data_IF_923043053774
#
_entry.id   IF_923043053774
#
_cell.length_a   1.000
_cell.length_b   1.000
_cell.length_c   1.000
_cell.angle_alpha   90.00
_cell.angle_beta   90.00
_cell.angle_gamma   90.00
#
_symmetry.space_group_name_H-M   'P 1'
#
loop_
_entity.id
_entity.type
_entity.pdbx_description
1 polymer ?
#
# COMPACT_ATOMS: atom_id res chain seq x y z
N UNK A 1 -40.78 12.00 -23.09
CA UNK A 1 -40.10 10.83 -23.29
C UNK A 1 -39.14 11.71 -23.60
N UNK A 2 -37.95 11.14 -22.54
CA UNK A 2 -37.19 12.40 -21.85
C UNK A 2 -35.49 12.15 -22.79
N UNK A 3 -34.90 13.21 -22.44
CA UNK A 3 -33.22 13.29 -23.44
C UNK A 3 -32.27 11.60 -22.89
N UNK A 4 -32.74 11.18 -21.63
CA UNK A 4 -32.69 10.08 -20.99
C UNK A 4 -32.88 8.91 -21.92
N UNK A 5 -33.71 8.41 -22.62
CA UNK A 5 -34.15 7.22 -23.47
C UNK A 5 -32.92 7.30 -24.69
N UNK A 6 -32.78 9.09 -24.56
CA UNK A 6 -32.13 9.37 -26.42
C UNK A 6 -30.17 8.79 -26.00
N UNK A 7 -29.71 9.08 -24.64
CA UNK A 7 -28.64 9.18 -24.08
C UNK A 7 -28.32 7.63 -24.09
N UNK A 8 -29.28 7.16 -23.60
CA UNK A 8 -29.01 5.39 -23.27
C UNK A 8 -29.03 4.67 -24.87
N UNK A 9 -29.95 4.80 -25.85
CA UNK A 9 -30.01 4.69 -27.38
C UNK A 9 -28.17 4.69 -27.73
N UNK A 10 -27.60 6.18 -27.37
CA UNK A 10 -26.35 6.40 -27.79
C UNK A 10 -25.99 5.26 -27.40
N UNK A 11 -25.67 5.27 -26.23
CA UNK A 11 -24.82 4.35 -25.28
C UNK A 11 -24.83 2.96 -26.37
N UNK A 12 -26.53 2.24 -26.18
CA UNK A 12 -26.02 1.13 -26.65
C UNK A 12 -25.45 0.49 -28.04
N UNK A 13 -25.50 1.72 -29.20
CA UNK A 13 -24.91 1.81 -30.26
C UNK A 13 -23.46 1.98 -30.19
N UNK A 14 -23.12 2.92 -29.34
CA UNK A 14 -21.84 2.56 -28.71
C UNK A 14 -21.23 1.53 -28.00
N UNK A 15 -21.85 1.11 -27.65
CA UNK A 15 -21.22 -0.72 -27.03
C UNK A 15 -21.43 -1.92 -27.97
N UNK A 16 -21.95 -1.68 -29.24
CA UNK A 16 -22.53 -2.32 -30.06
C UNK A 16 -21.59 -1.91 -31.45
N UNK A 17 -20.54 -0.99 -31.06
CA UNK A 17 -19.46 -1.00 -32.01
C UNK A 17 -18.38 -1.17 -31.44
N UNK A 18 -18.20 -1.10 -30.25
CA UNK A 18 -17.00 -1.75 -29.66
C UNK A 18 -17.07 -3.36 -29.45
N UNK A 19 -17.69 -3.67 -28.71
CA UNK A 19 -18.02 -5.32 -28.98
C UNK A 19 -17.54 -6.01 -30.82
N UNK A 20 -17.72 -5.36 -31.32
CA UNK A 20 -17.54 -6.05 -32.86
C UNK A 20 -16.28 -6.69 -33.04
N UNK A 21 -15.38 -5.42 -32.47
CA UNK A 21 -13.65 -5.75 -32.23
C UNK A 21 -13.08 -6.46 -31.63
N UNK A 22 -13.56 -6.95 -30.18
CA UNK A 22 -13.16 -8.03 -29.97
C UNK A 22 -13.63 -9.71 -29.49
N UNK A 23 -13.00 -10.30 -29.32
CA UNK A 23 -13.48 -11.53 -29.88
C UNK A 23 -13.82 -12.78 -28.56
N UNK A 24 -14.82 -11.94 -27.78
CA UNK A 24 -15.64 -12.72 -26.52
C UNK A 24 -16.82 -12.20 -26.55
N UNK A 25 -17.28 -12.40 -27.49
CA UNK A 25 -19.08 -12.78 -27.67
C UNK A 25 -19.75 -13.46 -26.57
N UNK A 26 -19.25 -14.45 -25.78
CA UNK A 26 -20.03 -15.69 -25.54
C UNK A 26 -20.39 -15.87 -23.65
N UNK A 27 -19.59 -14.51 -23.15
CA UNK A 27 -19.85 -14.75 -21.35
C UNK A 27 -20.40 -13.26 -20.97
N UNK A 28 -20.77 -12.17 -21.71
CA UNK A 28 -21.33 -10.91 -21.37
C UNK A 28 -22.56 -10.99 -21.44
N UNK A 29 -23.37 -11.51 -21.98
CA UNK A 29 -25.20 -11.45 -22.59
C UNK A 29 -25.69 -11.46 -21.27
N UNK A 30 -25.68 -12.56 -20.29
CA UNK A 30 -26.26 -12.74 -18.81
C UNK A 30 -26.14 -11.43 -17.96
N UNK A 31 -25.15 -11.21 -18.11
CA UNK A 31 -25.28 -10.33 -17.10
C UNK A 31 -25.90 -8.66 -17.51
N UNK A 32 -25.99 -8.05 -18.71
CA UNK A 32 -25.79 -7.64 -19.08
C UNK A 32 -27.54 -7.27 -19.63
N UNK A 33 -28.55 -8.61 -19.72
CA UNK A 33 -29.18 -8.87 -19.63
C UNK A 33 -29.98 -8.99 -17.93
N UNK A 34 -29.50 -8.90 -17.04
CA UNK A 34 -29.82 -8.67 -15.49
C UNK A 34 -29.71 -7.40 -15.12
N UNK A 35 -28.81 -6.60 -15.71
CA UNK A 35 -28.63 -5.21 -15.62
C UNK A 35 -30.01 -4.62 -16.46
N UNK A 36 -29.67 -5.04 -18.05
CA UNK A 36 -31.24 -4.09 -18.02
C UNK A 36 -32.39 -4.57 -17.21
N UNK A 37 -33.25 -5.79 -16.64
CA UNK A 37 -34.16 -6.17 -15.85
C UNK A 37 -34.39 -5.56 -14.47
N UNK A 38 -32.97 -5.28 -14.22
CA UNK A 38 -33.09 -4.21 -12.66
C UNK A 38 -33.80 -2.78 -13.28
N UNK A 39 -32.97 -2.01 -13.94
CA UNK A 39 -32.69 -0.96 -14.23
C UNK A 39 -34.46 -0.70 -15.17
N UNK A 40 -34.78 -1.26 -15.66
CA UNK A 40 -36.36 -1.22 -15.88
C UNK A 40 -37.48 -1.13 -14.80
N UNK A 41 -36.47 -1.76 -13.91
CA UNK A 41 -37.77 -1.76 -12.40
C UNK A 41 -37.67 -0.87 -11.26
N UNK A 42 -36.80 0.55 -11.62
CA UNK A 42 -36.57 1.21 -10.68
C UNK A 42 -36.10 1.31 -9.25
N UNK A 43 -35.25 0.59 -8.77
CA UNK A 43 -35.20 0.40 -7.50
C UNK A 43 -33.42 1.64 -7.23
N UNK A 44 -33.31 1.57 -5.94
CA UNK A 44 -32.37 2.01 -5.29
C UNK A 44 -31.02 1.61 -5.84
N UNK A 45 -31.29 0.56 -5.50
CA UNK A 45 -29.94 -0.39 -5.93
C UNK A 45 -29.63 -0.02 -7.72
N UNK A 46 -30.49 0.22 -8.43
CA UNK A 46 -30.22 0.31 -9.82
C UNK A 46 -29.63 2.00 -10.15
N UNK A 47 -29.53 2.77 -8.95
CA UNK A 47 -28.91 4.03 -9.58
C UNK A 47 -27.30 3.85 -8.46
N UNK A 48 -27.13 2.85 -7.73
CA UNK A 48 -26.04 2.73 -6.95
C UNK A 48 -25.07 2.01 -8.15
N UNK A 49 -26.03 1.23 -8.81
CA UNK A 49 -25.37 0.18 -10.24
C UNK A 49 -24.44 0.99 -10.78
N UNK A 50 -25.49 2.12 -11.99
CA UNK A 50 -25.63 3.40 -12.72
C UNK A 50 -24.38 4.32 -12.36
N UNK A 51 -24.49 4.08 -10.88
CA UNK A 51 -23.37 5.50 -10.80
C UNK A 51 -21.75 5.11 -10.51
N UNK A 52 -21.99 3.47 -10.05
CA UNK A 52 -20.60 2.71 -10.30
C UNK A 52 -19.96 1.88 -11.09
N UNK A 53 -21.29 2.09 -12.20
CA UNK A 53 -20.72 1.92 -13.80
C UNK A 53 -20.09 2.58 -14.57
N UNK A 54 -21.02 4.07 -14.43
CA UNK A 54 -20.76 5.99 -14.78
C UNK A 54 -18.83 6.00 -14.21
N UNK A 55 -18.89 5.58 -12.44
CA UNK A 55 -17.72 5.74 -12.02
C UNK A 55 -16.60 4.36 -12.58
N UNK A 56 -17.07 3.64 -13.20
CA UNK A 56 -16.33 2.35 -14.37
C UNK A 56 -15.79 3.00 -15.36
N UNK A 57 -16.53 3.85 -15.78
CA UNK A 57 -15.90 4.63 -16.97
C UNK A 57 -15.42 6.02 -16.80
N UNK A 58 -15.87 6.43 -15.62
CA UNK A 58 -15.11 7.87 -15.13
C UNK A 58 -13.70 7.23 -14.21
N UNK A 59 -12.56 7.63 -14.66
CA UNK A 59 -11.31 7.07 -14.04
C UNK A 59 -11.13 7.75 -12.84
N UNK A 60 -11.66 8.58 -11.67
CA UNK A 60 -11.98 9.07 -10.67
C UNK A 60 -12.77 7.68 -9.48
N UNK A 61 -11.48 7.71 -8.14
CA UNK A 61 -11.95 6.67 -7.25
C UNK A 61 -13.57 7.85 -6.40
N UNK A 62 -14.00 6.76 -6.25
CA UNK A 62 -15.61 7.34 -4.92
C UNK A 62 -14.92 7.76 -4.00
N UNK A 63 -15.95 8.49 -3.67
CA UNK A 63 -15.96 9.58 -2.28
C UNK A 63 -15.29 8.55 -1.51
N UNK A 64 -14.29 8.63 -0.19
CA UNK A 64 -14.09 7.93 0.70
C UNK A 64 -15.19 8.05 1.70
N UNK A 65 -14.62 7.00 2.42
CA UNK A 65 -15.92 6.81 3.79
C UNK A 65 -15.63 7.67 4.57
N UNK A 66 -16.52 7.84 5.59
CA UNK A 66 -15.97 8.76 6.79
C UNK A 66 -15.36 7.72 7.80
N UNK A 67 -15.09 8.33 8.77
CA UNK A 67 -14.01 7.65 9.77
C UNK A 67 -14.83 7.02 10.31
N UNK A 68 -16.20 7.17 11.03
CA UNK A 68 -17.44 6.68 11.79
C UNK A 68 -17.85 4.90 11.02
N UNK A 69 -17.35 5.17 9.62
CA UNK A 69 -17.41 3.74 8.87
C UNK A 69 -16.71 3.12 8.89
N UNK A 70 -15.34 3.75 9.06
CA UNK A 70 -13.92 2.94 8.57
C UNK A 70 -13.71 2.35 10.02
N UNK A 71 -13.55 3.08 11.16
CA UNK A 71 -13.26 2.89 12.55
C UNK A 71 -11.83 2.40 12.94
N UNK A 72 -10.98 3.27 12.66
CA UNK A 72 -9.50 2.50 12.05
C UNK A 72 -9.53 2.83 13.77
N UNK A 73 -8.26 1.65 14.29
CA UNK A 73 -7.58 1.69 15.56
C UNK A 73 -6.30 1.66 15.19
N UNK A 74 -5.63 1.90 16.67
CA UNK A 74 -4.45 2.64 16.46
C UNK A 74 -3.83 2.27 18.03
N UNK A 75 -3.05 0.80 17.95
CA UNK A 75 -2.87 0.04 19.47
C UNK A 75 -1.32 0.27 19.40
N UNK A 76 -0.76 0.87 20.57
CA UNK A 76 0.23 0.93 21.38
C UNK A 76 0.83 -0.53 21.66
N UNK A 77 2.49 -0.63 21.67
CA UNK A 77 2.80 -1.79 22.62
C UNK A 77 4.23 -1.11 22.71
N UNK A 78 5.01 -1.45 23.97
CA UNK A 78 6.14 -1.77 24.41
C UNK A 78 6.14 -2.10 25.68
N UNK A 79 7.65 -2.53 25.81
CA UNK A 79 7.93 -3.90 26.62
C UNK A 79 8.13 -3.14 28.22
N UNK A 80 7.23 -3.86 28.79
CA UNK A 80 6.75 -3.72 30.30
C UNK A 80 5.85 -3.09 30.19
N UNK A 81 4.85 -2.54 29.65
CA UNK A 81 3.72 -2.07 29.49
C UNK A 81 2.57 -2.48 29.14
N UNK A 82 1.58 -2.41 29.82
CA UNK A 82 -0.18 -2.94 28.96
C UNK A 82 -0.20 -1.91 27.77
N UNK A 83 -0.26 -2.70 26.58
CA UNK A 83 -1.05 -2.16 25.55
C UNK A 83 -1.57 -0.83 25.56
N UNK A 84 -1.92 -0.11 24.81
CA UNK A 84 -2.91 1.14 24.96
C UNK A 84 -3.62 1.26 23.40
N UNK A 85 -4.86 1.16 23.55
CA UNK A 85 -5.68 0.81 22.12
C UNK A 85 -6.42 2.25 22.14
N UNK A 86 -6.19 3.00 20.98
CA UNK A 86 -7.00 4.29 20.59
C UNK A 86 -8.11 3.86 19.42
N UNK A 87 -9.09 4.29 19.44
CA UNK A 87 -10.08 4.15 18.93
C UNK A 87 -10.41 5.42 17.73
N UNK A 88 -11.63 5.11 16.63
CA UNK A 88 -11.39 6.04 15.87
C UNK A 88 -11.66 7.24 16.39
N UNK A 89 -12.83 7.38 17.32
CA UNK A 89 -13.29 9.00 17.70
C UNK A 89 -12.47 10.04 18.47
N UNK A 90 -11.47 9.31 19.34
CA UNK A 90 -10.79 9.73 20.29
C UNK A 90 -10.02 11.13 19.97
N UNK A 91 -9.41 12.02 20.41
CA UNK A 91 -9.34 13.36 20.21
C UNK A 91 -7.50 12.99 20.52
N UNK A 92 -7.04 12.96 19.39
CA UNK A 92 -5.60 13.13 19.05
C UNK A 92 -4.86 13.91 20.18
N UNK A 93 -4.97 15.02 20.60
CA UNK A 93 -4.37 16.14 21.37
C UNK A 93 -4.37 15.64 22.92
N UNK A 94 -5.77 14.97 23.41
CA UNK A 94 -5.67 14.16 24.67
C UNK A 94 -5.19 12.98 24.98
N UNK A 95 -5.25 11.98 23.93
CA UNK A 95 -4.43 10.91 24.15
C UNK A 95 -3.22 10.89 23.80
N UNK A 96 -2.62 11.42 22.88
CA UNK A 96 -0.89 11.95 22.86
C UNK A 96 -0.45 12.29 24.13
N UNK A 97 -1.14 13.33 24.96
CA UNK A 97 -1.15 13.82 26.12
C UNK A 97 -0.70 13.01 27.15
N UNK A 98 -1.50 11.97 26.81
CA UNK A 98 -1.88 10.64 27.78
C UNK A 98 -0.79 9.76 27.72
N UNK A 99 -0.42 9.13 26.08
CA UNK A 99 0.44 8.38 25.78
C UNK A 99 1.79 8.84 26.66
N UNK A 100 2.25 10.04 26.34
CA UNK A 100 3.44 10.85 27.03
C UNK A 100 3.30 10.28 28.38
N UNK A 101 2.58 10.67 29.53
CA UNK A 101 2.37 10.76 30.72
C UNK A 101 2.46 9.21 30.89
N UNK A 102 2.49 8.05 30.09
CA UNK A 102 2.38 6.64 30.55
C UNK A 102 3.44 6.37 30.29
N UNK A 103 4.41 7.03 29.26
CA UNK A 103 5.94 6.62 28.91
C UNK A 103 6.24 5.85 27.21
N UNK A 104 4.66 5.59 26.56
CA UNK A 104 4.93 5.15 25.26
C UNK A 104 5.79 6.46 24.28
N UNK A 105 5.52 7.72 24.44
CA UNK A 105 6.72 8.68 23.49
C UNK A 105 7.97 8.57 24.13
N UNK A 106 8.72 7.87 25.64
CA UNK A 106 9.96 8.16 26.50
C UNK A 106 10.75 7.34 25.03
N UNK A 107 10.96 7.41 24.25
CA UNK A 107 11.65 6.78 23.28
C UNK A 107 12.35 7.11 22.28
N UNK A 108 13.60 6.23 21.68
CA UNK A 108 13.86 6.93 20.50
C UNK A 108 13.33 6.72 19.18
N UNK A 109 12.09 5.64 19.33
CA UNK A 109 11.70 5.54 17.55
C UNK A 109 10.24 5.55 18.17
N UNK A 110 9.25 6.13 17.28
CA UNK A 110 7.93 5.23 17.40
C UNK A 110 8.06 4.63 16.05
N UNK A 111 7.37 3.21 15.83
CA UNK A 111 7.07 2.56 14.65
C UNK A 111 5.61 2.11 14.30
N UNK A 112 5.07 2.79 13.53
CA UNK A 112 3.78 2.47 12.86
C UNK A 112 3.92 1.63 11.84
N UNK A 113 3.00 0.29 12.34
CA UNK A 113 2.64 -0.62 10.85
C UNK A 113 1.64 -0.97 10.56
N UNK A 114 1.38 -0.66 9.29
CA UNK A 114 -0.41 -0.76 9.05
C UNK A 114 -0.21 -1.44 7.70
N UNK A 115 -1.40 -2.36 7.33
CA UNK A 115 -1.92 -3.33 6.58
C UNK A 115 -2.82 -2.85 4.83
N UNK A 116 -2.43 -3.76 4.19
CA UNK A 116 -3.48 -3.30 2.69
C UNK A 116 -4.88 -3.82 2.88
N UNK A 117 -5.28 -4.13 1.43
CA UNK A 117 -7.05 -4.64 0.93
C UNK A 117 -6.70 -6.12 1.42
N UNK A 118 -8.02 -6.43 1.83
CA UNK A 118 -8.53 -7.46 2.75
C UNK A 118 -7.52 -8.22 4.35
N UNK A 119 -7.19 -7.29 4.48
CA UNK A 119 -6.27 -7.47 5.83
C UNK A 119 -6.98 -6.61 6.81
N UNK A 120 -7.14 -6.82 8.35
CA UNK A 120 -7.30 -6.09 9.43
C UNK A 120 -6.05 -6.31 10.58
N UNK A 121 -6.86 -5.57 11.59
CA UNK A 121 -5.82 -5.40 13.17
C UNK A 121 -5.32 -6.81 13.59
N UNK A 122 -6.18 -7.89 12.83
CA UNK A 122 -5.56 -9.15 13.73
C UNK A 122 -4.58 -9.96 12.96
N UNK A 123 -4.49 -9.58 11.40
CA UNK A 123 -3.37 -10.68 10.41
C UNK A 123 -2.08 -10.27 11.43
N UNK A 124 -1.62 -11.75 11.36
CA UNK A 124 -0.88 -11.95 11.31
C UNK A 124 0.73 -11.30 11.50
N UNK A 125 1.07 -11.24 10.26
CA UNK A 125 2.44 -10.71 9.96
C UNK A 125 2.79 -9.29 11.23
N UNK A 126 1.84 -8.26 11.23
CA UNK A 126 1.65 -7.37 11.75
C UNK A 126 2.22 -7.37 13.13
N UNK A 127 1.47 -9.06 13.86
CA UNK A 127 2.32 -8.91 15.29
C UNK A 127 3.54 -9.48 15.04
N UNK A 128 3.72 -10.22 14.00
CA UNK A 128 5.32 -10.68 13.68
C UNK A 128 6.31 -9.77 14.07
N UNK A 129 6.20 -9.23 13.47
CA UNK A 129 6.90 -7.72 12.78
C UNK A 129 6.90 -7.11 14.43
N UNK A 130 5.62 -6.82 15.03
CA UNK A 130 5.73 -6.14 16.42
C UNK A 130 6.73 -6.96 17.07
N UNK A 131 6.66 -8.31 17.41
CA UNK A 131 7.33 -9.34 18.21
C UNK A 131 8.90 -9.15 17.41
N UNK A 132 9.03 -9.11 16.52
CA UNK A 132 10.80 -9.00 16.34
C UNK A 132 11.40 -7.92 16.59
N UNK A 133 10.44 -6.95 16.78
CA UNK A 133 11.03 -5.65 17.18
C UNK A 133 10.71 -5.02 18.54
N UNK A 134 9.89 -5.48 19.13
CA UNK A 134 10.16 -5.99 20.68
C UNK A 134 11.41 -6.38 21.26
N UNK A 135 11.75 -7.55 20.44
CA UNK A 135 12.82 -8.56 20.50
C UNK A 135 14.03 -8.13 20.08
N UNK A 136 14.29 -7.52 19.26
CA UNK A 136 15.41 -5.74 18.68
C UNK A 136 15.25 -4.84 19.84
N UNK A 137 14.53 -4.06 20.19
CA UNK A 137 14.73 -3.36 21.50
C UNK A 137 14.86 -4.06 22.49
N UNK A 138 14.78 -5.16 23.27
CA UNK A 138 15.06 -5.99 24.05
C UNK A 138 17.19 -6.25 24.13
N UNK A 139 17.20 -6.57 22.87
CA UNK A 139 18.53 -7.00 22.75
C UNK A 139 19.49 -5.81 22.74
N UNK A 140 19.05 -4.88 21.54
CA UNK A 140 19.97 -4.16 21.25
C UNK A 140 19.83 -2.59 21.95
N UNK A 141 18.81 -2.97 22.76
CA UNK A 141 18.66 -1.74 24.10
C UNK A 141 18.79 -0.71 23.08
N UNK A 142 17.87 -0.79 22.24
CA UNK A 142 17.25 0.78 21.61
C UNK A 142 15.77 0.65 21.77
N UNK A 143 15.15 2.05 22.92
CA UNK A 143 14.09 2.19 23.19
C UNK A 143 13.23 2.68 22.14
N UNK A 144 12.51 1.40 21.65
CA UNK A 144 11.16 1.96 20.66
C UNK A 144 10.04 1.36 21.09
N UNK A 145 8.57 2.32 20.63
CA UNK A 145 7.65 1.97 20.72
C UNK A 145 6.89 1.48 19.06
N UNK A 146 5.90 0.11 19.38
CA UNK A 146 5.55 -0.35 18.00
C UNK A 146 3.79 0.38 18.26
N UNK A 147 3.40 0.98 16.82
CA UNK A 147 2.04 1.01 16.95
C UNK A 147 1.59 0.65 15.78
N UNK A 148 0.34 -0.46 15.52
CA UNK A 148 0.01 -1.17 14.77
C UNK A 148 -1.53 -0.45 14.41
N UNK A 149 -2.01 0.01 13.07
CA UNK A 149 -3.08 1.00 12.90
C UNK A 149 -3.39 -0.52 12.07
N UNK A 150 -5.09 -0.69 12.48
CA UNK A 150 -5.75 -1.62 11.80
C UNK A 150 -6.82 -0.43 10.83
N UNK A 151 -7.39 -0.57 10.22
CA UNK A 151 -8.32 -0.08 9.34
C UNK A 151 -9.31 -0.81 8.80
N UNK A 152 -9.33 -2.29 9.14
CA UNK A 152 -10.04 -3.29 8.49
C UNK A 152 -11.93 -2.67 8.28
N UNK A 153 -12.34 -1.71 8.57
CA UNK A 153 -13.66 -1.24 8.71
C UNK A 153 -13.61 -0.65 7.25
N UNK A 154 -12.63 -0.51 6.71
CA UNK A 154 -12.61 0.10 5.71
C UNK A 154 -11.59 -0.52 4.21
N UNK A 155 -10.82 -1.36 4.82
CA UNK A 155 -9.70 -2.27 4.04
C UNK A 155 -10.39 -3.80 3.83
N UNK A 156 -10.76 -4.17 5.02
CA UNK A 156 -11.36 -5.78 4.67
C UNK A 156 -12.63 -5.76 4.19
N UNK A 157 -12.74 -5.46 3.28
CA UNK A 157 -14.08 -5.37 2.09
C UNK A 157 -14.52 -6.25 1.09
N UNK A 158 -15.44 -6.66 0.52
CA UNK A 158 -15.60 -7.24 -0.65
C UNK A 158 -14.73 -6.67 -1.61
N UNK A 159 -14.18 -8.10 -2.19
CA UNK A 159 -13.00 -7.46 -3.36
C UNK A 159 -13.61 -6.82 -4.41
N UNK A 160 -14.78 -7.13 -4.66
CA UNK A 160 -15.37 -5.91 -5.90
C UNK A 160 -15.24 -4.91 -5.36
N UNK A 161 -15.28 -3.81 -4.25
CA UNK A 161 -14.66 -2.68 -3.78
C UNK A 161 -13.80 -2.41 -3.78
N UNK A 162 -12.67 -2.95 -4.60
CA UNK A 162 -11.61 -2.67 -4.33
C UNK A 162 -11.29 -0.77 -4.21
N UNK A 163 -11.70 -0.33 -5.15
CA UNK A 163 -11.64 1.08 -5.71
C UNK A 163 -12.34 1.66 -3.94
N UNK A 164 -13.19 1.50 -3.70
CA UNK A 164 -13.94 2.31 -2.50
C UNK A 164 -12.34 1.65 -1.17
N UNK A 165 -11.51 0.36 -0.83
CA UNK A 165 -10.57 0.62 -0.24
C UNK A 165 -9.34 1.26 -0.63
N UNK A 166 -9.42 1.43 -1.94
CA UNK A 166 -8.44 2.65 -2.60
C UNK A 166 -8.32 3.77 -2.03
N UNK A 167 -10.04 4.40 -2.22
CA UNK A 167 -10.46 5.76 -1.93
C UNK A 167 -10.05 5.86 0.19
N UNK A 168 -10.78 5.31 0.60
CA UNK A 168 -10.51 5.17 1.84
C UNK A 168 -8.87 5.37 2.33
N UNK A 169 -8.42 5.02 2.00
CA UNK A 169 -6.73 5.58 2.13
C UNK A 169 -6.22 7.36 2.55
N UNK A 170 -7.06 7.63 1.91
CA UNK A 170 -7.24 9.12 2.04
C UNK A 170 -7.51 9.29 3.64
N UNK A 171 -9.01 8.83 4.13
CA UNK A 171 -9.79 9.42 5.45
C UNK A 171 -8.62 8.49 6.63
N UNK A 172 -7.93 7.34 6.26
CA UNK A 172 -7.14 6.71 7.21
C UNK A 172 -5.81 7.56 7.62
N UNK A 173 -5.21 7.69 6.50
CA UNK A 173 -3.85 8.56 6.11
C UNK A 173 -3.96 10.11 7.08
N UNK A 174 -5.23 10.94 6.82
CA UNK A 174 -5.60 11.87 7.29
C UNK A 174 -6.14 11.75 8.74
N UNK A 175 -6.55 10.61 9.30
CA UNK A 175 -6.90 10.25 10.98
C UNK A 175 -5.51 10.17 11.18
N UNK A 176 -4.61 9.49 10.93
CA UNK A 176 -3.61 9.30 11.57
C UNK A 176 -2.09 10.57 11.66
N UNK A 177 -2.22 11.36 10.33
CA UNK A 177 -1.70 12.71 10.33
C UNK A 177 -1.84 13.12 11.90
N UNK A 178 -3.22 13.78 11.85
CA UNK A 178 -3.83 14.33 13.31
C UNK A 178 -2.90 14.32 14.91
N UNK A 179 -2.59 12.47 14.93
CA UNK A 179 -1.98 11.68 15.98
C UNK A 179 -0.03 12.16 15.73
N UNK A 180 0.15 11.61 14.58
CA UNK A 180 1.50 11.95 13.74
C UNK A 180 1.82 13.80 14.52
N UNK A 181 1.05 14.60 14.15
CA UNK A 181 1.02 15.84 14.30
C UNK A 181 1.67 16.34 15.60
N UNK A 182 0.49 15.77 16.51
CA UNK A 182 0.17 16.67 18.54
C UNK A 182 1.51 15.36 18.91
N UNK A 183 1.63 14.16 18.13
CA UNK A 183 3.36 13.11 18.87
C UNK A 183 4.49 14.34 18.58
N UNK A 184 4.70 14.79 17.55
CA UNK A 184 5.72 15.79 17.39
C UNK A 184 5.42 17.01 18.11
N UNK A 185 4.81 17.52 18.05
CA UNK A 185 4.43 18.81 19.46
C UNK A 185 4.87 18.22 20.84
N UNK A 186 4.17 16.95 21.12
CA UNK A 186 4.97 16.64 22.45
C UNK A 186 6.63 16.31 22.64
N UNK A 187 6.64 15.45 21.76
CA UNK A 187 8.02 15.03 21.53
C UNK A 187 9.05 15.12 20.06
N UNK A 188 9.51 16.46 19.71
CA UNK A 188 10.31 16.81 19.16
C UNK A 188 11.13 16.07 18.35
N UNK A 189 11.53 15.21 19.26
CA UNK A 189 12.99 14.48 19.09
C UNK A 189 12.89 13.00 18.83
N UNK A 190 11.65 12.56 19.02
CA UNK A 190 10.74 11.33 18.96
C UNK A 190 10.84 10.72 17.02
N UNK A 191 11.64 9.82 16.71
CA UNK A 191 11.46 9.41 15.39
C UNK A 191 10.82 8.47 14.49
N UNK A 192 10.32 9.23 13.41
CA UNK A 192 8.50 8.30 13.38
C UNK A 192 8.70 7.53 12.10
N UNK A 193 8.77 6.42 12.30
CA UNK A 193 8.81 5.51 11.02
C UNK A 193 7.64 4.81 10.96
N UNK A 194 7.46 4.92 9.37
CA UNK A 194 5.68 4.18 8.96
C UNK A 194 6.75 3.30 7.73
N UNK A 195 6.04 1.78 8.48
CA UNK A 195 5.94 0.34 7.41
C UNK A 195 4.49 0.38 6.93
N UNK A 196 3.81 0.57 5.62
CA UNK A 196 3.18 0.26 4.63
C UNK A 196 2.95 -0.85 3.92
N UNK A 197 2.00 -2.00 4.02
CA UNK A 197 1.88 -2.85 3.25
C UNK A 197 0.66 -2.63 2.11
N UNK A 198 0.74 -2.84 0.70
CA UNK A 198 0.43 -2.68 -0.41
C UNK A 198 -0.74 -1.64 -0.49
N UNK A 199 -2.32 -1.34 -0.23
CA UNK A 199 -2.55 0.24 0.14
C UNK A 199 -2.35 0.63 1.42
N UNK A 200 -1.52 0.24 2.32
CA UNK A 200 -1.05 0.79 3.58
C UNK A 200 0.43 1.43 3.45
N UNK A 201 1.16 1.39 2.41
CA UNK A 201 2.15 2.32 2.02
C UNK A 201 1.65 3.49 1.37
N UNK A 202 0.34 3.79 0.98
CA UNK A 202 -0.26 4.79 0.42
C UNK A 202 -0.72 5.64 1.94
N UNK A 203 -1.30 4.82 2.62
CA UNK A 203 -1.78 5.42 4.07
C UNK A 203 -0.60 6.00 5.08
N UNK A 204 0.46 5.34 4.89
CA UNK A 204 2.11 6.12 5.24
C UNK A 204 2.27 7.10 4.60
N UNK A 205 1.79 7.63 3.01
CA UNK A 205 2.22 8.52 2.23
C UNK A 205 1.22 9.53 2.44
N UNK A 206 0.30 9.42 2.83
CA UNK A 206 -0.70 10.57 3.37
C UNK A 206 -0.69 11.00 4.13
N UNK A 207 -0.16 9.91 5.47
CA UNK A 207 -0.21 10.58 7.02
C UNK A 207 1.57 11.67 6.76
N UNK A 208 2.17 10.87 6.21
CA UNK A 208 3.63 11.73 6.08
C UNK A 208 3.20 12.96 5.20
N UNK A 209 2.73 12.96 4.23
CA UNK A 209 2.28 14.20 3.50
C UNK A 209 1.72 15.41 3.94
N UNK A 210 0.70 15.04 4.93
CA UNK A 210 0.06 16.09 5.90
C UNK A 210 0.42 16.19 7.02
N UNK A 211 1.32 15.32 7.84
CA UNK A 211 2.10 15.88 8.73
C UNK A 211 3.24 16.55 8.69
N UNK A 212 3.85 16.19 7.72
CA UNK A 212 5.29 16.66 7.51
C UNK A 212 6.66 16.14 8.92
N UNK A 213 6.45 15.14 9.48
CA UNK A 213 6.81 14.60 10.23
C UNK A 213 7.10 13.01 10.79
N UNK A 214 7.34 12.52 9.31
CA UNK A 214 8.04 10.98 9.63
C UNK A 214 9.16 11.01 9.17
N UNK A 215 9.86 10.70 9.61
CA UNK A 215 12.00 10.53 9.69
C UNK A 215 12.18 9.49 8.38
N UNK A 216 11.10 8.34 8.05
CA UNK A 216 11.05 7.06 7.62
C UNK A 216 9.87 6.56 7.15
N UNK A 217 9.57 6.20 5.67
CA UNK A 217 8.47 5.39 5.46
C UNK A 217 8.88 4.11 4.65
N UNK A 218 8.64 3.43 4.79
CA UNK A 218 9.01 2.01 4.16
C UNK A 218 7.70 1.60 3.40
N UNK A 219 7.60 1.48 2.08
CA UNK A 219 6.73 1.22 1.59
C UNK A 219 6.63 -0.45 1.21
N UNK A 220 5.86 -1.70 1.73
CA UNK A 220 6.38 -2.62 1.36
C UNK A 220 5.21 -3.04 0.03
N UNK A 221 5.56 -3.83 -0.83
CA UNK A 221 5.17 -3.57 -2.55
C UNK A 221 3.79 -2.93 -2.54
N UNK A 222 3.73 -1.53 -2.45
CA UNK A 222 2.95 -0.52 -2.52
C UNK A 222 1.48 -1.38 -3.80
N UNK A 223 0.58 -0.72 -3.81
CA UNK A 223 -0.45 -1.07 -4.66
C UNK A 223 -0.86 -0.64 -5.40
N UNK A 224 -0.45 -0.92 -7.39
CA UNK A 224 -0.31 -0.14 -8.07
C UNK A 224 -1.83 -0.27 -8.60
N UNK A 225 -2.87 -1.15 -8.91
CA UNK A 225 -3.92 -0.65 -9.17
C UNK A 225 -4.90 0.34 -8.19
N UNK A 226 -5.48 1.98 -9.54
CA UNK A 226 -5.91 3.19 -8.66
C UNK A 226 -4.80 3.84 -8.07
N UNK A 227 -3.25 3.77 -8.57
CA UNK A 227 -2.53 4.55 -8.09
C UNK A 227 -1.33 4.76 -9.05
N UNK A 228 -0.92 4.22 -9.76
CA UNK A 228 -0.04 4.68 -10.51
C UNK A 228 -0.76 5.59 -12.25
N UNK A 229 -1.58 5.25 -12.29
CA UNK A 229 -2.33 6.24 -13.63
C UNK A 229 -3.67 7.51 -13.18
N UNK A 230 -3.62 7.80 -11.85
CA UNK A 230 -4.73 8.51 -11.11
C UNK A 230 -4.09 9.76 -11.43
N UNK A 231 -4.21 10.74 -11.29
CA UNK A 231 -3.70 11.92 -11.41
C UNK A 231 -3.88 12.45 -10.38
N UNK A 232 -3.58 13.00 -9.37
CA UNK A 232 -3.98 13.68 -7.64
C UNK A 232 -3.98 12.40 -6.96
N UNK A 233 -3.39 10.81 -7.62
CA UNK A 233 -3.42 9.94 -6.59
C UNK A 233 -2.68 10.24 -5.62
N UNK A 234 -3.56 9.69 -4.25
CA UNK A 234 -2.72 9.52 -2.91
C UNK A 234 -1.41 8.36 -2.81
N UNK A 235 -1.08 8.44 -3.91
CA UNK A 235 0.09 7.17 -3.88
C UNK A 235 1.26 7.76 -2.82
N UNK A 236 2.08 6.77 -2.33
CA UNK A 236 3.37 6.99 -1.79
C UNK A 236 4.12 8.13 -2.91
N UNK A 237 5.01 9.12 -1.44
CA UNK A 237 6.07 9.64 -2.70
C UNK A 237 7.49 9.94 -2.10
N UNK A 238 8.18 9.98 -2.43
CA UNK A 238 9.49 10.32 -1.69
C UNK A 238 9.56 11.38 -0.95
N UNK A 239 8.83 12.52 -1.08
CA UNK A 239 8.35 13.85 -0.21
C UNK A 239 7.46 13.31 1.24
N UNK A 240 6.93 12.83 1.18
CA UNK A 240 5.91 12.01 2.06
C UNK A 240 7.20 11.72 3.30
N UNK A 241 8.41 11.21 3.55
CA UNK A 241 8.88 11.66 4.42
C UNK A 241 10.62 11.68 4.51
N UNK A 242 11.55 12.32 5.30
CA UNK A 242 12.93 12.23 5.14
C UNK A 242 13.53 11.66 3.96
N UNK A 243 12.61 10.03 4.39
CA UNK A 243 13.37 8.63 3.51
C UNK A 243 12.70 8.12 3.49
N UNK A 244 12.16 7.86 2.39
CA UNK A 244 11.12 6.52 2.05
C UNK A 244 11.92 5.94 1.25
N UNK A 245 12.07 4.08 1.48
CA UNK A 245 12.09 3.10 0.43
C UNK A 245 11.35 1.80 0.55
N UNK A 246 11.37 1.58 -1.12
CA UNK A 246 10.40 1.04 -1.53
C UNK A 246 10.79 -0.33 -1.62
N UNK A 247 10.01 -1.53 -1.38
CA UNK A 247 10.30 -2.99 -1.95
C UNK A 247 9.10 -3.56 -2.66
N UNK A 248 9.51 -3.33 -4.50
CA UNK A 248 8.88 -3.96 -5.48
C UNK A 248 8.97 -5.25 -5.46
N UNK A 249 7.89 -6.10 -5.41
CA UNK A 249 7.47 -7.85 -5.26
C UNK A 249 7.15 -8.48 -6.68
N UNK A 250 5.84 -7.67 -6.66
CA UNK A 250 4.44 -7.70 -7.66
C UNK A 250 4.34 -6.93 -8.70
N UNK A 251 4.95 -6.63 -9.46
CA UNK A 251 4.44 -5.29 -10.27
C UNK A 251 3.30 -5.48 -11.55
N UNK A 252 2.42 -4.66 -11.03
CA UNK A 252 1.61 -4.38 -11.55
C UNK A 252 1.43 -4.37 -13.08
N UNK A 253 0.49 -4.70 -14.09
CA UNK A 253 0.26 -4.23 -15.24
C UNK A 253 -0.35 -3.24 -15.77
N UNK A 254 -0.26 -1.67 -15.63
CA UNK A 254 -1.61 -0.91 -16.32
C UNK A 254 -2.30 -1.04 -17.64
N UNK A 255 -2.26 -2.06 -18.24
CA UNK A 255 -2.68 -2.32 -19.48
C UNK A 255 -4.00 -3.67 -19.53
N UNK A 256 -3.55 -4.03 -18.03
CA UNK A 256 -4.85 -5.01 -17.63
C UNK A 256 -5.98 -4.44 -17.51
N UNK A 257 -6.95 -5.13 -18.15
CA UNK A 257 -8.46 -4.85 -18.15
C UNK A 257 -9.00 -4.08 -17.03
N UNK A 258 -9.78 -3.27 -16.38
CA UNK A 258 -10.70 -2.86 -14.95
C UNK A 258 -11.27 -4.24 -14.67
N UNK A 259 -11.25 -5.02 -15.41
CA UNK A 259 -11.91 -6.50 -15.24
C UNK A 259 -10.96 -7.69 -14.73
N UNK A 260 -9.45 -7.30 -14.80
CA UNK A 260 -8.58 -8.52 -14.48
C UNK A 260 -8.08 -7.91 -13.33
N UNK A 261 -8.57 -6.79 -12.72
CA UNK A 261 -8.46 -5.73 -11.11
C UNK A 261 -9.20 -7.02 -10.33
N UNK A 262 -9.09 -8.09 -10.73
CA UNK A 262 -10.61 -8.91 -10.12
C UNK A 262 -10.24 -10.57 -10.50
N UNK A 263 -9.47 -10.38 -11.15
CA UNK A 263 -8.48 -11.95 -11.78
C UNK A 263 -7.55 -12.56 -10.42
N UNK A 264 -7.32 -13.34 -10.44
CA UNK A 264 -6.32 -14.24 -9.16
C UNK A 264 -4.91 -13.58 -9.89
N UNK A 265 -4.60 -12.96 -10.98
CA UNK A 265 -3.50 -12.68 -11.20
C UNK A 265 -2.34 -12.17 -10.55
N UNK A 266 -1.29 -12.80 -10.26
CA UNK A 266 -0.07 -12.32 -9.40
C UNK A 266 0.76 -10.84 -9.57
N UNK A 267 0.58 -9.66 -9.92
CA UNK A 267 0.41 -8.46 -10.15
C UNK A 267 -0.24 -7.61 -9.35
N UNK A 268 -0.26 -7.39 -8.29
CA UNK A 268 -0.81 -6.25 -7.48
C UNK A 268 0.06 -4.89 -6.95
N UNK A 269 1.52 -5.02 -7.13
CA UNK A 269 1.92 -4.22 -6.35
C UNK A 269 2.58 -3.25 -7.92
N UNK A 270 3.41 -1.50 -7.43
CA UNK A 270 3.49 -0.96 -7.79
C UNK A 270 4.97 -0.99 -8.50
N UNK A 271 5.49 -1.02 -10.45
CA UNK A 271 6.52 -0.85 -10.45
C UNK A 271 7.23 0.52 -10.80
N UNK A 272 6.11 1.61 -10.64
CA UNK A 272 6.39 2.84 -10.44
C UNK A 272 7.60 3.41 -9.32
N UNK A 273 8.85 3.84 -9.74
CA UNK A 273 9.64 4.03 -8.76
C UNK A 273 9.13 5.63 -8.09
N UNK A 274 9.27 5.13 -6.48
CA UNK A 274 7.80 6.05 -5.26
C UNK A 274 8.57 5.99 -4.31
N UNK A 275 10.28 5.65 -3.88
CA UNK A 275 10.86 6.29 -3.12
C UNK A 275 11.92 7.16 -3.36
N UNK A 276 12.70 7.43 -1.88
CA UNK A 276 14.01 7.95 -1.74
C UNK A 276 14.95 7.15 -2.72
N UNK A 277 15.11 5.24 -2.32
CA UNK A 277 15.66 4.35 -3.05
C UNK A 277 14.26 3.10 -3.48
N UNK A 278 14.09 2.58 -4.61
CA UNK A 278 13.59 1.16 -4.91
C UNK A 278 14.16 0.40 -4.81
N UNK A 279 13.78 -0.61 -4.38
CA UNK A 279 14.56 -2.29 -4.07
C UNK A 279 13.65 -2.75 -5.26
N UNK A 280 14.21 -3.91 -6.23
CA UNK A 280 13.63 -4.70 -7.07
C UNK A 280 14.16 -6.40 -6.94
N UNK A 281 14.19 -6.52 -5.71
CA UNK A 281 14.33 -7.78 -5.62
C UNK A 281 13.81 -8.72 -6.73
N UNK A 282 14.45 -9.81 -7.80
CA UNK A 282 14.24 -10.39 -8.86
C UNK A 282 13.72 -9.73 -10.17
N UNK A 283 14.22 -8.42 -9.86
CA UNK A 283 13.08 -7.21 -11.05
C UNK A 283 12.08 -6.90 -10.36
N UNK A 284 11.62 -7.40 -9.29
CA UNK A 284 10.18 -6.44 -8.84
C UNK A 284 8.75 -7.90 -9.32
N UNK A 285 8.91 -8.87 -10.87
CA UNK A 285 7.87 -9.30 -11.00
C UNK A 285 7.79 -10.27 -10.36
N UNK A 286 8.38 -11.58 -10.74
CA UNK A 286 7.61 -12.58 -9.78
C UNK A 286 8.38 -13.37 -9.03
N UNK A 287 8.73 -13.56 -7.75
CA UNK A 287 9.35 -13.65 -6.67
C UNK A 287 9.69 -15.19 -6.97
N UNK A 288 10.86 -16.02 -6.80
CA UNK A 288 11.25 -17.26 -6.70
C UNK A 288 10.46 -18.07 -5.49
N UNK A 289 9.32 -18.98 -6.09
CA UNK A 289 8.77 -19.73 -4.57
C UNK A 289 7.37 -19.31 -4.85
N UNK A 290 6.48 -18.30 -5.28
CA UNK A 290 5.74 -17.76 -5.64
C UNK A 290 4.84 -18.56 -6.65
N UNK A 291 4.17 -19.51 -6.55
CA UNK A 291 3.49 -20.57 -7.57
C UNK A 291 2.80 -19.19 -8.62
N UNK A 292 2.76 -19.29 -9.59
CA UNK A 292 1.90 -18.71 -10.86
C UNK A 292 0.45 -18.33 -10.74
N UNK A 293 -0.33 -19.56 -9.62
CA UNK A 293 -1.63 -19.43 -8.75
C UNK A 293 -1.92 -19.30 -7.35
N UNK A 294 -0.38 -18.95 -6.83
CA UNK A 294 -0.82 -18.57 -5.81
C UNK A 294 -1.19 -16.91 -5.53
N UNK A 295 -2.64 -17.16 -4.67
CA UNK A 295 -3.00 -15.80 -4.82
C UNK A 295 -1.91 -14.46 -3.99
N UNK A 296 -1.84 -13.73 -4.82
CA UNK A 296 -0.57 -12.96 -3.48
C UNK A 296 0.45 -13.28 -3.00
N UNK A 297 1.38 -14.57 -4.23
CA UNK A 297 2.57 -14.81 -3.57
C UNK A 297 3.70 -14.30 -3.70
N UNK A 298 3.74 -13.42 -5.08
CA UNK A 298 4.47 -12.54 -5.00
C UNK A 298 4.72 -11.09 -4.14
N UNK A 299 3.44 -10.57 -4.19
CA UNK A 299 2.65 -9.85 -3.38
C UNK A 299 2.94 -9.27 -1.98
N UNK A 300 2.92 -10.79 -0.47
CA UNK A 300 3.52 -11.17 0.52
C UNK A 300 4.91 -11.80 0.75
N UNK A 301 5.75 -11.18 -0.47
CA UNK A 301 7.29 -11.59 -0.27
C UNK A 301 8.13 -10.28 -0.12
N UNK A 302 7.17 -9.05 -0.39
CA UNK A 302 8.13 -8.28 0.36
C UNK A 302 7.74 -8.12 1.91
N UNK A 303 6.93 -8.74 2.07
CA UNK A 303 6.57 -8.83 3.93
C UNK A 303 7.72 -9.95 4.67
N UNK A 304 7.85 -11.04 3.77
CA UNK A 304 8.73 -12.25 4.13
C UNK A 304 10.44 -11.50 4.12
N UNK A 305 10.32 -10.99 2.79
CA UNK A 305 12.27 -10.05 3.17
C UNK A 305 12.41 -8.84 4.16
N UNK A 306 11.35 -8.48 4.18
CA UNK A 306 11.98 -7.28 5.12
C UNK A 306 11.48 -8.10 6.37
N UNK A 307 10.34 -8.63 6.86
CA UNK A 307 10.90 -9.61 8.21
C UNK A 307 12.19 -10.18 8.49
N UNK A 308 12.62 -10.81 7.19
CA UNK A 308 14.13 -11.35 7.65
C UNK A 308 15.48 -10.85 7.95
N UNK A 309 14.77 -9.34 7.08
CA UNK A 309 16.05 -8.26 7.13
C UNK A 309 16.16 -7.65 8.16
N UNK A 310 15.39 -7.83 9.58
CA UNK A 310 15.14 -7.30 10.77
C UNK A 310 16.14 -8.07 11.53
N UNK A 311 16.47 -8.84 11.35
CA UNK A 311 16.92 -9.60 12.03
C UNK A 311 18.14 -10.49 11.63
N UNK A 312 18.71 -10.56 10.46
CA UNK A 312 19.87 -10.91 9.27
C UNK A 312 20.19 -9.35 8.78
N UNK A 313 20.72 -8.48 9.40
CA UNK A 313 21.82 -7.19 8.79
C UNK A 313 23.06 -7.65 8.27
N UNK A 314 23.09 -6.73 6.75
CA UNK A 314 23.86 -6.89 5.91
C UNK A 314 23.37 -7.62 4.93
N UNK A 315 22.55 -8.76 4.75
CA UNK A 315 22.17 -10.03 3.88
C UNK A 315 22.01 -9.29 2.66
N UNK A 316 21.62 -8.15 2.52
CA UNK A 316 20.33 -7.28 1.36
C UNK A 316 21.46 -6.51 0.84
N UNK A 317 22.65 -6.79 0.67
CA UNK A 317 23.20 -5.24 0.42
C UNK A 317 23.97 -5.61 -0.63
N UNK A 318 23.47 -4.02 -1.59
CA UNK A 318 23.99 -4.79 -2.94
C UNK A 318 24.47 -3.00 -4.00
N UNK A 319 25.31 -3.34 -4.72
CA UNK A 319 25.92 -2.32 -5.61
C UNK A 319 24.81 -2.41 -6.90
N UNK A 320 24.02 -3.33 -6.90
CA UNK A 320 23.54 -3.38 -8.22
C UNK A 320 22.31 -2.78 -8.15
N UNK A 321 22.20 -1.67 -9.69
CA UNK A 321 21.00 -1.05 -10.07
C UNK A 321 20.03 -1.48 -11.71
N UNK A 322 18.94 -1.62 -11.54
CA UNK A 322 18.36 -1.65 -12.72
C UNK A 322 18.97 -0.92 -14.46
N UNK A 323 19.20 -1.23 -15.35
CA UNK A 323 19.29 -0.49 -16.14
C UNK A 323 18.58 0.99 -16.87
N UNK A 324 17.22 0.36 -16.72
CA UNK A 324 16.20 1.00 -17.04
C UNK A 324 14.94 0.97 -15.53
N UNK A 325 13.90 1.67 -15.94
CA UNK A 325 13.20 1.81 -15.13
C UNK A 325 11.70 0.57 -15.36
N UNK A 326 11.51 -0.65 -14.45
CA UNK A 326 10.53 -1.58 -14.75
C UNK A 326 9.37 -1.32 -15.19
N UNK A 327 9.19 -1.68 -16.61
CA UNK A 327 7.68 -1.53 -17.31
C UNK A 327 7.29 -3.48 -17.90
N UNK A 328 5.78 -3.39 -17.40
CA UNK A 328 5.34 -4.34 -17.60
C UNK A 328 5.61 -4.75 -18.96
N UNK A 329 5.55 -4.33 -20.26
CA UNK A 329 5.07 -4.57 -21.18
C UNK A 329 6.91 -4.13 -22.17
N UNK A 330 7.82 -3.83 -21.24
CA UNK A 330 9.16 -3.79 -21.96
C UNK A 330 10.38 -4.12 -20.37
N UNK A 331 9.80 -5.19 -20.15
CA UNK A 331 10.82 -6.12 -19.06
C UNK A 331 12.35 -5.82 -18.81
N UNK A 332 12.38 -5.37 -17.66
CA UNK A 332 14.04 -5.05 -17.23
C UNK A 332 14.56 -6.59 -16.99
N UNK A 333 15.54 -6.94 -17.37
CA UNK A 333 16.21 -8.24 -17.22
C UNK A 333 18.00 -7.64 -17.12
N UNK A 334 18.11 -6.86 -17.02
CA UNK A 334 19.63 -6.84 -16.66
C UNK A 334 19.79 -5.39 -15.71
N UNK A 335 20.90 -5.40 -15.24
CA UNK A 335 21.54 -5.01 -14.09
C UNK A 335 22.86 -4.45 -14.22
N UNK A 336 23.30 -3.28 -13.77
CA UNK A 336 24.70 -3.01 -13.54
C UNK A 336 24.90 -2.55 -12.36
N UNK A 337 26.59 -2.70 -12.02
CA UNK A 337 27.31 -2.03 -10.97
C UNK A 337 26.74 -0.47 -10.85
N UNK A 338 26.99 -0.28 -9.69
CA UNK A 338 26.43 1.39 -9.05
C UNK A 338 27.66 1.63 -8.21
N UNK A 339 28.17 3.15 -8.55
CA UNK A 339 29.14 3.76 -7.55
C UNK A 339 28.61 3.72 -5.65
N UNK A 340 27.01 3.56 -5.64
CA UNK A 340 26.20 3.60 -4.23
C UNK A 340 26.35 2.00 -3.59
N UNK A 341 26.22 1.87 -2.78
CA UNK A 341 25.49 0.99 -2.08
C UNK A 341 24.24 1.00 -1.34
N UNK A 342 23.75 0.23 -1.24
CA UNK A 342 22.66 0.00 -0.22
C UNK A 342 21.83 -1.15 0.38
N UNK A 343 21.24 -1.59 1.32
CA UNK A 343 20.45 -2.67 2.12
C UNK A 343 19.52 -2.39 2.23
N UNK A 344 18.76 -3.15 1.47
CA UNK A 344 17.06 -3.80 1.36
C UNK A 344 16.75 -4.00 2.47
N UNK A 345 15.44 -3.02 3.29
CA UNK A 345 15.17 -3.67 4.09
C UNK A 345 15.16 -2.79 5.37
N UNK A 346 14.95 -3.32 6.76
CA UNK A 346 14.94 -2.61 8.17
C UNK A 346 16.08 -2.24 8.23
N UNK A 347 16.85 -2.19 7.41
CA UNK A 347 18.28 -1.01 7.71
C UNK A 347 18.99 -0.40 7.12
N UNK A 348 18.09 -0.01 5.73
CA UNK A 348 17.93 0.69 4.73
C UNK A 348 18.87 2.23 4.83
N UNK A 349 18.01 2.64 5.94
CA UNK A 349 18.48 4.03 6.62
C UNK A 349 19.72 4.56 7.11
N UNK A 350 20.34 3.28 7.37
CA UNK A 350 22.12 3.39 7.62
C UNK A 350 22.78 3.52 6.20
N UNK A 351 22.47 3.87 5.27
CA UNK A 351 23.24 3.65 4.44
C UNK A 351 23.15 5.06 3.45
N UNK A 352 24.06 5.34 2.78
CA UNK A 352 24.00 7.20 1.57
C UNK A 352 22.86 6.74 1.17
N UNK A 353 22.26 8.31 0.55
CA UNK A 353 20.99 8.23 -0.16
C UNK A 353 21.82 8.56 -1.74
N UNK A 354 21.18 7.87 -2.75
CA UNK A 354 22.12 8.75 -3.78
C UNK A 354 21.19 9.23 -4.17
N UNK A 355 21.89 10.82 -4.98
CA UNK A 355 21.42 11.57 -5.77
C UNK A 355 20.51 11.33 -6.63
N UNK A 356 19.04 11.58 -6.76
CA UNK A 356 17.73 11.32 -7.32
C UNK A 356 17.64 11.66 -8.80
N UNK A 357 18.86 10.63 -9.65
CA UNK A 357 18.71 10.36 -10.85
C UNK A 357 18.17 9.44 -11.24
N UNK A 358 17.70 8.96 -12.63
CA UNK A 358 16.33 7.95 -12.26
C UNK A 358 16.68 6.35 -12.22
N UNK A 359 18.68 6.39 -12.29
CA UNK A 359 18.62 4.89 -12.11
C UNK A 359 19.75 4.56 -11.12
N UNK A 360 20.31 5.77 -10.51
CA UNK A 360 20.99 5.52 -9.16
C UNK A 360 20.22 5.03 -8.06
N UNK A 361 18.82 4.91 -8.05
CA UNK A 361 18.19 4.66 -6.75
C UNK A 361 17.12 3.39 -7.02
N UNK A 362 17.59 2.74 -8.18
CA UNK A 362 17.07 1.20 -8.87
C UNK A 362 17.70 0.17 -8.68
N UNK A 363 17.57 -0.06 -6.71
CA UNK A 363 18.46 -1.43 -6.33
C UNK A 363 17.90 -3.02 -7.15
N UNK A 364 18.63 -3.70 -7.16
CA UNK A 364 18.50 -4.81 -8.11
C UNK A 364 19.11 -5.42 -6.83
N UNK A 365 18.22 -6.76 -6.51
CA UNK A 365 19.27 -8.02 -5.84
C UNK A 365 18.36 -9.40 -6.06
N UNK A 366 19.38 -10.22 -6.15
CA UNK A 366 18.70 -11.51 -6.33
C UNK A 366 18.21 -12.23 -4.82
N UNK A 367 16.76 -12.72 -4.81
CA UNK A 367 16.64 -13.89 -3.89
C UNK A 367 16.40 -15.08 -3.65
N UNK A 368 16.52 -15.88 -2.92
CA UNK A 368 16.14 -17.22 -3.27
C UNK A 368 15.01 -17.81 -2.87
N UNK A 369 14.46 -18.43 -3.31
CA UNK A 369 12.64 -19.21 -3.41
C UNK A 369 12.76 -19.60 -1.91
N UNK A 370 13.52 -20.18 -0.88
CA UNK A 370 13.11 -20.43 0.27
C UNK A 370 14.38 -19.57 1.23
N UNK A 371 14.14 -19.48 2.70
CA UNK A 371 15.36 -19.41 3.38
C UNK A 371 16.48 -20.22 3.24
N UNK A 372 17.45 -19.39 3.68
CA UNK A 372 18.23 -17.87 3.34
C UNK A 372 17.68 -17.27 2.36
N UNK A 373 17.17 -16.33 2.34
CA UNK A 373 16.59 -15.51 1.09
C UNK A 373 17.69 -14.92 0.25
N UNK A 374 19.22 -15.10 0.40
CA UNK A 374 20.24 -14.70 -0.72
C UNK A 374 21.21 -15.38 -1.33
#
# INVERSE_FOLDING_TARGET
>A
MTTKIVKFISLLVSLSIIFTTARSTVLINPLLQKLADKILNKTEEANELIDEFNALLNFSLPDPWNIETIKPTLTFYQIGNKNFEVLYDFDPKKTVAHLNSIGFLHVQQLILITHGFHNNFDTDWLHDYKDVILNITASQKIPQTVAILGWGGGADILVFRYRQAAANVLTVGQWLAKFVIEIKKVQSNLRVYGIGHSLGAHVMGVAGRISKNFDRITGLDPAGPCFEKVENSETLRPSDAKFVDVIHTDGYDSRLDPSEWFFPVNHYGSLIPIGSVDFYPNYGYHQPGAGTFTVAGSHLRSLDLFLWSMTNRNRFVTDLILTKVPDFDDPVTENKPSSYRAEMGFFSDRWPIPPRNESNTLFYLKTNKNEPWV
#
